data_IF_737122613402
#
_entry.id   IF_737122613402
#
_cell.length_a   1.000
_cell.length_b   1.000
_cell.length_c   1.000
_cell.angle_alpha   90.00
_cell.angle_beta   90.00
_cell.angle_gamma   90.00
#
_symmetry.space_group_name_H-M   'P 1'
#
loop_
_entity.id
_entity.type
_entity.pdbx_description
1 polymer ?
#
# COMPACT_ATOMS: atom_id res chain seq x y z
N UNK A 1 -27.81 5.55 -0.18
CA UNK A 1 -26.45 6.13 0.61
C UNK A 1 -25.72 6.81 -0.79
N UNK A 2 -25.13 7.44 -1.13
CA UNK A 2 -24.18 7.57 -2.43
C UNK A 2 -22.31 7.29 -2.09
N UNK A 3 -22.04 6.15 -2.34
CA UNK A 3 -20.40 6.18 -1.90
C UNK A 3 -19.50 7.09 -3.14
N UNK A 4 -19.19 7.71 -2.09
CA UNK A 4 -18.24 9.01 -3.42
C UNK A 4 -17.40 7.95 -4.58
N UNK A 5 -17.11 8.65 -5.58
CA UNK A 5 -16.25 8.01 -6.34
C UNK A 5 -14.85 8.08 -6.05
N UNK A 6 -14.22 8.23 -5.15
CA UNK A 6 -13.13 8.20 -3.71
C UNK A 6 -12.96 7.21 -3.50
N UNK A 7 -14.45 6.34 -2.90
CA UNK A 7 -14.36 5.21 -1.94
C UNK A 7 -14.79 4.33 -3.28
N UNK A 8 -14.91 4.54 -4.08
CA UNK A 8 -15.39 2.99 -4.99
C UNK A 8 -13.63 2.45 -5.15
N UNK A 9 -12.81 3.46 -6.12
CA UNK A 9 -11.19 3.49 -6.54
C UNK A 9 -10.30 2.15 -5.29
N UNK A 10 -10.52 3.16 -3.77
CA UNK A 10 -10.34 2.41 -2.89
C UNK A 10 -10.84 0.93 -2.03
N UNK A 11 -12.08 1.00 -2.38
CA UNK A 11 -12.73 -0.48 -2.06
C UNK A 11 -12.17 -1.52 -3.28
N UNK A 12 -12.44 -1.09 -4.66
CA UNK A 12 -11.85 -1.62 -5.58
C UNK A 12 -10.72 -2.11 -5.40
N UNK A 13 -9.71 -1.40 -5.07
CA UNK A 13 -7.88 -1.70 -4.69
C UNK A 13 -8.05 -2.76 -3.33
N UNK A 14 -9.02 -2.90 -2.33
CA UNK A 14 -8.47 -3.52 -1.22
C UNK A 14 -8.94 -4.37 -1.85
N UNK A 15 -9.90 -5.02 -2.32
CA UNK A 15 -10.70 -6.11 -2.87
C UNK A 15 -9.79 -6.80 -4.17
N UNK A 16 -9.10 -6.18 -4.52
CA UNK A 16 -7.83 -7.19 -5.77
C UNK A 16 -6.92 -7.48 -4.58
N UNK A 17 -7.09 -7.80 -3.12
CA UNK A 17 -6.13 -8.09 -2.55
C UNK A 17 -4.49 -8.08 -2.86
N UNK A 18 -4.09 -6.22 -2.79
CA UNK A 18 -2.82 -6.73 -3.16
C UNK A 18 -1.71 -6.19 -2.20
N UNK A 19 -0.25 -6.32 -2.66
CA UNK A 19 1.03 -6.02 -1.59
C UNK A 19 0.12 -5.87 -0.05
N UNK A 20 0.97 -7.30 0.93
CA UNK A 20 0.20 -6.55 2.37
C UNK A 20 0.40 -5.20 2.97
N UNK A 21 1.75 -4.57 2.42
CA UNK A 21 1.94 -3.18 3.16
C UNK A 21 0.74 -2.31 1.91
N UNK A 22 0.07 -2.59 1.01
CA UNK A 22 -0.32 -1.89 0.48
C UNK A 22 -1.60 -1.49 0.90
N UNK A 23 -2.50 -3.12 1.24
CA UNK A 23 -3.30 -3.12 1.76
C UNK A 23 -3.53 -2.63 2.92
N UNK A 24 -2.94 -2.72 3.79
CA UNK A 24 -2.85 -2.19 5.28
C UNK A 24 -2.88 -0.45 5.29
N UNK A 25 -2.28 0.19 4.43
CA UNK A 25 -2.27 1.68 4.04
C UNK A 25 -3.94 1.90 3.19
N UNK A 26 -4.11 1.29 2.06
CA UNK A 26 -6.05 1.54 1.54
C UNK A 26 -6.69 1.42 2.88
N UNK A 27 -6.18 0.52 4.02
CA UNK A 27 -7.51 0.07 4.60
C UNK A 27 -7.63 1.02 5.68
N UNK A 28 -6.43 1.48 6.31
CA UNK A 28 -6.44 2.80 7.37
C UNK A 28 -6.76 4.12 6.36
N UNK A 29 -6.42 4.07 5.59
CA UNK A 29 -7.07 5.15 4.40
C UNK A 29 -8.47 5.03 4.59
N UNK A 30 -9.37 3.70 4.31
CA UNK A 30 -10.75 3.69 4.73
C UNK A 30 -11.57 3.51 6.02
N UNK A 31 -10.63 3.14 6.69
CA UNK A 31 -11.28 3.61 8.10
C UNK A 31 -11.53 5.03 8.21
N UNK A 32 -10.21 5.56 7.81
CA UNK A 32 -9.85 7.49 8.89
C UNK A 32 -11.08 8.17 7.59
N UNK A 33 -11.80 7.41 6.16
CA UNK A 33 -12.74 8.19 5.40
C UNK A 33 -13.69 7.86 5.97
N UNK A 34 -13.92 6.85 6.56
CA UNK A 34 -15.29 6.04 7.25
C UNK A 34 -15.29 6.98 8.75
N UNK A 35 -14.88 7.40 9.10
CA UNK A 35 -14.35 8.80 10.44
C UNK A 35 -14.11 7.83 11.66
N UNK A 36 -13.01 6.68 11.35
CA UNK A 36 -12.70 6.08 12.53
C UNK A 36 -11.43 7.13 12.82
N UNK A 37 -11.60 7.55 14.40
CA UNK A 37 -10.22 8.03 15.17
C UNK A 37 -9.30 7.40 14.46
N UNK A 38 -8.18 7.92 14.99
CA UNK A 38 -6.50 7.32 14.86
C UNK A 38 -6.41 6.18 16.15
N UNK A 39 -7.06 6.55 17.05
CA UNK A 39 -6.59 5.27 18.28
C UNK A 39 -7.82 4.08 17.94
N UNK A 40 -8.82 4.31 17.30
CA UNK A 40 -9.63 3.20 17.05
C UNK A 40 -8.33 2.05 16.01
N UNK A 41 -8.07 2.96 14.73
CA UNK A 41 -7.49 2.70 13.81
C UNK A 41 -5.99 1.80 14.80
N UNK A 42 -5.19 2.60 14.89
CA UNK A 42 -4.10 2.25 15.83
C UNK A 42 -4.14 0.48 16.49
N UNK A 43 -5.68 0.38 17.60
CA UNK A 43 -5.76 -0.87 17.84
C UNK A 43 -6.09 -1.55 17.03
N UNK A 44 -7.05 -1.46 15.88
CA UNK A 44 -7.48 -2.56 14.28
C UNK A 44 -6.00 -3.01 14.00
N UNK A 45 -5.49 -2.15 13.61
CA UNK A 45 -4.01 -2.03 12.41
C UNK A 45 -2.65 -2.23 13.25
N UNK A 46 -2.82 -1.92 14.27
CA UNK A 46 -1.73 -1.96 15.02
C UNK A 46 -0.83 -1.11 14.53
N UNK A 47 -1.00 0.32 14.26
CA UNK A 47 -0.23 1.28 13.50
C UNK A 47 -0.10 2.84 14.00
N UNK A 48 1.01 3.19 14.32
CA UNK A 48 1.04 4.49 14.65
C UNK A 48 0.66 5.69 13.83
N UNK A 49 0.12 6.54 14.37
CA UNK A 49 -1.09 8.19 14.20
C UNK A 49 -0.18 8.39 12.96
N UNK A 50 1.04 8.88 13.10
CA UNK A 50 1.96 9.57 11.79
C UNK A 50 1.73 8.54 10.25
N UNK A 51 2.12 6.93 10.60
CA UNK A 51 1.36 6.37 9.53
C UNK A 51 -0.11 6.55 8.63
N UNK A 52 -0.84 6.69 9.58
CA UNK A 52 -2.33 6.78 9.26
C UNK A 52 -2.52 8.43 8.84
N UNK A 53 -2.12 9.62 9.00
CA UNK A 53 -1.97 10.63 8.45
C UNK A 53 -1.15 10.53 7.53
N UNK A 54 0.35 9.77 7.09
CA UNK A 54 0.50 10.45 6.10
C UNK A 54 0.07 9.69 4.89
N UNK A 55 -0.60 8.09 4.96
CA UNK A 55 -1.23 7.49 3.53
C UNK A 55 -2.40 8.43 3.41
N UNK A 56 -3.18 8.51 4.41
CA UNK A 56 -4.45 9.84 4.60
C UNK A 56 -3.91 10.85 3.43
N UNK A 57 -3.00 11.27 3.64
CA UNK A 57 -2.59 12.39 2.91
C UNK A 57 -1.96 12.41 0.98
N UNK A 58 -1.59 11.38 1.44
CA UNK A 58 -0.83 10.78 0.17
C UNK A 58 -1.99 9.96 -0.67
N UNK A 59 -3.00 9.54 -0.33
CA UNK A 59 -3.94 8.77 -1.16
C UNK A 59 -4.88 10.53 -1.43
N UNK A 60 -5.21 11.43 -0.29
CA UNK A 60 -5.83 12.77 -0.98
C UNK A 60 -4.97 13.22 -1.68
N UNK A 61 -3.69 13.45 -2.15
CA UNK A 61 -2.71 13.92 -3.65
C UNK A 61 -2.67 13.15 -4.80
N UNK A 62 -2.92 11.58 -4.53
CA UNK A 62 -2.27 10.56 -5.34
C UNK A 62 -3.28 9.72 -5.77
N UNK A 63 -4.16 9.76 -4.98
CA UNK A 63 -5.58 8.10 -5.06
C UNK A 63 -4.32 7.22 -4.57
N UNK A 64 -5.24 6.19 -4.90
CA UNK A 64 -4.89 4.55 -4.93
C UNK A 64 -3.38 4.33 -5.81
N UNK A 65 -2.99 5.21 -6.89
CA UNK A 65 -1.30 5.13 -7.12
C UNK A 65 -0.20 5.24 -6.13
N UNK A 66 -0.89 6.41 -4.89
CA UNK A 66 0.12 7.13 -3.90
C UNK A 66 0.46 5.81 -2.86
N UNK A 67 -0.71 4.75 -3.17
CA UNK A 67 -0.53 3.66 -1.83
C UNK A 67 0.19 2.67 -2.34
N UNK A 68 0.61 2.04 -3.64
CA UNK A 68 1.41 1.54 -4.23
C UNK A 68 2.73 1.58 -3.97
N UNK A 69 3.63 0.34 -4.07
CA UNK A 69 4.92 0.38 -3.41
C UNK A 69 5.68 0.95 -4.81
N UNK A 70 6.38 2.01 -4.54
CA UNK A 70 7.52 2.50 -5.09
C UNK A 70 8.55 1.85 -5.96
N UNK A 71 8.71 1.17 -5.24
CA UNK A 71 9.92 0.33 -5.49
C UNK A 71 9.89 -0.64 -6.32
N UNK A 72 10.55 0.13 -7.67
CA UNK A 72 11.46 -1.03 -8.71
C UNK A 72 12.42 -1.76 -8.02
N UNK A 73 12.47 -3.59 -7.96
CA UNK A 73 13.99 -3.93 -7.19
C UNK A 73 15.25 -3.17 -7.53
N UNK A 74 16.05 -3.22 -6.77
CA UNK A 74 17.48 -2.70 -7.35
C UNK A 74 17.56 -3.33 -8.33
N UNK A 75 18.19 -3.06 -9.11
CA UNK A 75 19.11 -3.35 -10.52
C UNK A 75 19.92 -4.58 -9.92
N UNK A 76 19.85 -5.76 -10.80
CA UNK A 76 20.80 -7.15 -9.96
C UNK A 76 22.17 -6.88 -10.48
N UNK A 77 22.88 -7.07 -9.37
CA UNK A 77 24.34 -6.83 -9.68
C UNK A 77 24.79 -7.39 -10.54
N UNK A 78 24.17 -8.79 -10.62
CA UNK A 78 24.44 -9.71 -11.94
C UNK A 78 23.85 -9.61 -13.20
N UNK A 79 24.74 -9.67 -13.99
CA UNK A 79 23.99 -10.15 -15.73
C UNK A 79 23.26 -11.43 -15.55
N UNK A 80 22.26 -11.40 -16.39
CA UNK A 80 21.50 -13.09 -16.88
C UNK A 80 22.78 -13.83 -17.06
N UNK A 81 24.11 -13.67 -17.61
CA UNK A 81 24.73 -14.16 -18.19
C UNK A 81 25.48 -14.50 -16.78
N UNK A 82 25.97 -13.77 -16.13
CA UNK A 82 26.54 -13.91 -14.55
C UNK A 82 25.80 -14.87 -13.47
N UNK A 83 24.30 -14.62 -13.60
CA UNK A 83 23.35 -15.34 -12.51
C UNK A 83 23.92 -16.74 -13.36
N UNK A 84 23.66 -17.22 -15.06
CA UNK A 84 24.11 -18.43 -15.52
C UNK A 84 25.16 -18.95 -14.97
N UNK A 85 26.17 -18.43 -15.08
CA UNK A 85 27.63 -19.10 -14.89
C UNK A 85 27.70 -19.44 -13.08
N UNK A 86 26.65 -18.81 -11.78
CA UNK A 86 26.93 -18.96 -10.78
C UNK A 86 26.23 -20.05 -10.65
N UNK A 87 24.89 -20.31 -11.29
CA UNK A 87 24.30 -21.39 -11.61
C UNK A 87 24.93 -23.03 -11.65
N UNK A 88 25.63 -22.68 -13.12
CA UNK A 88 26.24 -23.90 -13.27
C UNK A 88 27.36 -24.33 -13.08
N UNK A 89 27.64 -23.09 -11.83
CA UNK A 89 29.00 -23.39 -10.85
C UNK A 89 28.80 -24.81 -9.72
N UNK A 90 26.79 -24.71 -9.31
CA UNK A 90 26.78 -25.42 -8.11
C UNK A 90 26.23 -27.07 -8.83
#
# INVERSE_FOLDING_TARGET
MSTSPVMEDLVTFIESNPDPRELKRAVAVRMTLQGYTHRQIHDVLQVVSGFISKWKQTYLLHGVEGLKLGHKGSKGYLTPEQRQQTIDWL
#
